data_IF_949587268824
#
_entry.id   IF_949587268824
#
_cell.length_a   1.000
_cell.length_b   1.000
_cell.length_c   1.000
_cell.angle_alpha   90.00
_cell.angle_beta   90.00
_cell.angle_gamma   90.00
#
_symmetry.space_group_name_H-M   'P 1'
#
loop_
_entity.id
_entity.type
_entity.pdbx_description
1 polymer ?
#
# COMPACT_ATOMS: atom_id res chain seq x y z
N UNK A 1 -13.54 -1.78 -16.73
CA UNK A 1 -13.61 -2.41 -15.67
C UNK A 1 -11.95 -2.70 -15.66
N UNK A 2 -11.95 -3.50 -16.89
CA UNK A 2 -10.40 -4.10 -16.80
C UNK A 2 -9.27 -3.22 -16.96
N UNK A 3 -9.40 -2.24 -17.57
CA UNK A 3 -8.59 -1.18 -17.88
C UNK A 3 -8.30 0.23 -16.82
N UNK A 4 -9.01 -0.02 -15.71
CA UNK A 4 -9.26 0.91 -14.47
C UNK A 4 -8.33 0.33 -13.05
N UNK A 5 -8.10 -1.43 -13.39
CA UNK A 5 -8.03 -2.47 -12.57
C UNK A 5 -6.03 -2.24 -13.15
N UNK A 6 -5.65 -2.36 -14.20
CA UNK A 6 -4.58 -2.03 -14.48
C UNK A 6 -3.85 -0.57 -14.13
N UNK A 7 -4.30 -0.16 -14.49
CA UNK A 7 -3.87 2.05 -14.43
C UNK A 7 -3.62 1.67 -13.17
N UNK A 8 -4.44 1.38 -11.95
CA UNK A 8 -4.27 1.37 -10.58
C UNK A 8 -3.14 0.22 -9.86
N UNK A 9 -2.96 -0.53 -10.65
CA UNK A 9 -1.90 -1.58 -10.59
C UNK A 9 -0.68 -1.02 -10.51
N UNK A 10 -0.43 -0.41 -12.00
CA UNK A 10 1.11 0.22 -12.74
C UNK A 10 1.59 1.39 -11.39
N UNK A 11 0.85 2.18 -11.57
CA UNK A 11 0.94 3.09 -10.62
C UNK A 11 1.66 3.01 -9.08
N UNK A 12 1.70 1.91 -8.13
CA UNK A 12 1.91 1.72 -7.33
C UNK A 12 3.80 1.72 -7.23
N UNK A 13 4.67 1.11 -8.20
CA UNK A 13 5.40 0.79 -8.48
C UNK A 13 6.44 1.87 -8.73
N UNK A 14 6.07 2.96 -9.61
CA UNK A 14 6.61 4.46 -10.38
C UNK A 14 6.88 5.34 -8.86
N UNK A 15 5.56 5.37 -8.09
CA UNK A 15 5.21 5.72 -7.06
C UNK A 15 6.93 5.78 -6.07
N UNK A 16 6.73 4.65 -5.50
CA UNK A 16 8.03 3.80 -4.50
C UNK A 16 9.16 3.84 -5.22
N UNK A 17 9.73 3.61 -6.57
CA UNK A 17 10.95 3.38 -6.73
C UNK A 17 11.43 4.81 -7.86
N UNK A 18 10.36 5.49 -8.38
CA UNK A 18 10.48 7.05 -8.89
C UNK A 18 11.37 6.69 -9.46
N UNK A 19 11.19 6.54 -10.77
CA UNK A 19 12.21 6.20 -12.37
C UNK A 19 12.52 7.55 -12.91
N UNK A 20 11.91 8.65 -12.44
CA UNK A 20 12.15 10.23 -12.81
C UNK A 20 13.18 10.56 -12.18
N UNK A 21 13.93 10.05 -10.31
CA UNK A 21 14.86 10.60 -9.57
C UNK A 21 16.26 9.59 -9.80
N UNK A 22 15.52 7.96 -9.79
CA UNK A 22 16.81 7.30 -10.20
C UNK A 22 16.43 6.67 -11.07
N UNK A 23 16.89 7.25 -12.08
CA UNK A 23 16.70 6.88 -13.70
C UNK A 23 18.27 6.15 -14.20
N UNK A 24 18.78 5.71 -13.60
CA UNK A 24 20.16 4.73 -13.48
C UNK A 24 19.59 3.56 -13.14
N UNK A 25 18.77 3.15 -12.41
CA UNK A 25 17.62 2.33 -11.92
C UNK A 25 16.89 1.55 -12.47
N UNK A 26 15.57 2.60 -12.36
CA UNK A 26 14.39 2.20 -12.89
C UNK A 26 13.80 2.85 -13.90
N UNK A 27 14.39 3.17 -14.97
CA UNK A 27 13.66 3.66 -16.35
C UNK A 27 13.49 2.67 -17.10
N UNK A 28 13.67 2.05 -17.26
CA UNK A 28 13.82 0.61 -18.39
C UNK A 28 13.39 -0.41 -17.35
N UNK A 29 12.73 0.30 -16.17
CA UNK A 29 11.95 -1.37 -15.18
C UNK A 29 10.22 -1.49 -16.49
N UNK A 30 10.52 -2.77 -16.48
CA UNK A 30 9.27 -3.26 -17.10
C UNK A 30 8.44 -3.92 -16.13
N UNK A 31 7.13 -3.44 -16.21
CA UNK A 31 5.99 -3.88 -15.36
C UNK A 31 4.60 -4.00 -16.38
N UNK A 32 4.07 -4.93 -16.04
CA UNK A 32 3.16 -6.01 -16.62
C UNK A 32 1.89 -6.74 -15.37
N UNK A 33 1.06 -6.40 -15.42
CA UNK A 33 0.20 -6.72 -15.39
C UNK A 33 -0.96 -7.68 -15.92
N UNK A 34 -1.62 -8.78 -15.74
CA UNK A 34 -2.73 -9.56 -16.47
C UNK A 34 -3.91 -10.00 -14.95
N UNK A 35 -4.84 -10.48 -15.46
CA UNK A 35 -5.87 -10.71 -14.68
C UNK A 35 -6.81 -11.60 -16.00
N UNK A 36 -6.62 -13.17 -15.34
CA UNK A 36 -7.48 -13.90 -16.29
C UNK A 36 -8.55 -14.73 -16.06
N UNK A 37 -9.86 -14.63 -16.30
CA UNK A 37 -10.92 -15.25 -15.54
C UNK A 37 -11.13 -16.75 -15.49
N UNK A 38 -10.78 -17.56 -15.03
CA UNK A 38 -10.94 -19.13 -15.02
C UNK A 38 -12.02 -19.56 -14.04
N UNK A 39 -13.33 -19.81 -14.47
CA UNK A 39 -14.30 -19.69 -14.11
C UNK A 39 -14.19 -20.82 -13.09
N UNK A 40 -13.46 -22.47 -13.13
CA UNK A 40 -13.33 -23.83 -12.26
C UNK A 40 -12.51 -22.81 -10.93
N UNK A 41 -12.57 -22.06 -10.41
CA UNK A 41 -11.34 -21.34 -9.18
C UNK A 41 -12.43 -20.40 -8.61
N UNK A 42 -13.73 -19.74 -9.05
CA UNK A 42 -14.83 -18.90 -8.50
C UNK A 42 -13.65 -17.87 -7.64
N UNK A 43 -14.29 -17.91 -6.34
CA UNK A 43 -13.14 -16.97 -5.78
C UNK A 43 -12.22 -16.87 -4.87
N UNK A 44 -11.37 -18.30 -4.85
CA UNK A 44 -10.05 -18.80 -4.43
C UNK A 44 -9.24 -18.33 -6.22
N UNK A 45 -8.66 -17.22 -5.83
CA UNK A 45 -7.78 -16.20 -6.62
C UNK A 45 -6.61 -17.11 -6.24
N UNK A 46 -5.44 -16.47 -6.93
CA UNK A 46 -4.27 -16.82 -7.70
C UNK A 46 -3.59 -16.18 -8.46
N UNK A 47 -2.26 -15.56 -7.61
CA UNK A 47 -1.39 -14.55 -8.54
C UNK A 47 -0.07 -15.39 -8.27
N UNK A 48 0.70 -14.91 -9.48
CA UNK A 48 1.57 -15.52 -9.43
C UNK A 48 2.61 -14.06 -10.19
N UNK A 49 3.62 -13.60 -9.23
CA UNK A 49 4.30 -12.49 -9.43
C UNK A 49 6.14 -12.68 -9.57
N UNK A 50 6.34 -12.54 -10.73
CA UNK A 50 7.85 -13.16 -11.09
C UNK A 50 8.54 -11.32 -11.40
N UNK A 51 9.39 -10.89 -10.37
CA UNK A 51 9.93 -10.17 -9.97
C UNK A 51 12.02 -10.05 -9.94
N UNK A 52 11.77 -9.88 -11.37
CA UNK A 52 13.79 -10.24 -12.03
C UNK A 52 14.34 -8.71 -11.50
N UNK A 53 14.94 -9.10 -10.49
CA UNK A 53 16.38 -8.19 -10.30
C UNK A 53 17.71 -8.49 -10.81
N UNK A 54 18.77 -7.46 -9.98
CA UNK A 54 19.66 -7.30 -10.22
C UNK A 54 20.59 -6.78 -8.89
N UNK A 55 21.30 -7.58 -8.40
CA UNK A 55 22.54 -7.29 -7.40
C UNK A 55 23.82 -6.73 -7.60
N UNK A 56 24.59 -6.53 -6.69
CA UNK A 56 26.32 -6.45 -6.92
C UNK A 56 26.70 -7.14 -8.47
N UNK A 57 27.66 -6.23 -8.75
CA UNK A 57 28.38 -6.45 -10.57
C UNK A 57 27.14 -6.99 -11.50
N UNK A 58 26.39 -6.22 -11.20
CA UNK A 58 24.99 -7.01 -12.11
C UNK A 58 24.67 -8.27 -12.37
N UNK A 59 24.77 -9.00 -11.03
CA UNK A 59 23.72 -10.18 -10.71
C UNK A 59 22.91 -10.29 -11.58
N UNK A 60 22.29 -11.04 -11.94
CA UNK A 60 21.09 -11.45 -12.25
C UNK A 60 20.06 -12.48 -11.28
N UNK A 61 19.10 -11.89 -10.49
CA UNK A 61 18.51 -13.14 -9.77
C UNK A 61 17.26 -12.92 -9.90
N UNK A 62 15.86 -13.91 -9.61
CA UNK A 62 14.45 -13.74 -9.77
C UNK A 62 14.04 -14.20 -8.74
N UNK A 63 12.35 -13.26 -7.81
CA UNK A 63 12.40 -13.69 -6.75
C UNK A 63 11.06 -13.65 -7.43
N UNK A 64 10.33 -15.27 -6.80
CA UNK A 64 8.68 -15.79 -7.32
C UNK A 64 7.97 -16.10 -6.52
N UNK A 65 6.78 -15.33 -6.49
CA UNK A 65 5.93 -15.43 -5.28
C UNK A 65 4.79 -15.99 -6.09
N UNK A 66 4.05 -17.14 -5.83
CA UNK A 66 2.43 -17.97 -6.02
C UNK A 66 1.62 -17.26 -4.11
N UNK A 67 0.49 -16.75 -4.73
CA UNK A 67 -0.19 -15.81 -3.54
C UNK A 67 -1.71 -16.73 -3.84
N UNK A 68 -1.97 -17.81 -3.58
CA UNK A 68 -3.52 -18.57 -3.08
C UNK A 68 -4.13 -17.88 -2.16
N UNK A 69 -5.59 -16.87 -2.48
CA UNK A 69 -6.13 -16.77 -1.25
C UNK A 69 -7.39 -16.87 -1.67
N UNK A 70 -8.29 -16.31 -1.04
CA UNK A 70 -9.82 -16.08 -1.31
C UNK A 70 -9.74 -14.65 -0.85
N UNK A 71 -10.56 -14.27 -2.19
CA UNK A 71 -10.38 -12.94 -2.07
C UNK A 71 -11.51 -12.30 -1.16
N UNK A 72 -12.46 -12.73 -1.08
CA UNK A 72 -13.80 -12.58 -0.28
C UNK A 72 -13.34 -12.15 1.23
N UNK A 73 -12.83 -13.10 1.56
CA UNK A 73 -11.75 -13.64 3.08
C UNK A 73 -10.78 -12.37 3.42
N UNK A 74 -10.14 -12.01 2.23
CA UNK A 74 -8.82 -11.03 2.86
C UNK A 74 -9.98 -10.17 2.57
N UNK A 75 -11.13 -9.50 1.59
CA UNK A 75 -11.37 -8.41 1.80
C UNK A 75 -12.80 -8.01 2.77
N UNK A 76 -13.49 -8.81 3.11
CA UNK A 76 -14.55 -8.86 4.47
C UNK A 76 -13.94 -8.12 5.80
N UNK A 77 -12.72 -8.28 6.23
CA UNK A 77 -12.25 -7.36 7.52
C UNK A 77 -11.67 -6.00 7.06
N UNK A 78 -10.99 -5.90 5.55
CA UNK A 78 -10.89 -4.32 5.29
C UNK A 78 -12.36 -3.91 5.21
N UNK A 79 -13.19 -4.65 4.95
CA UNK A 79 -14.64 -3.47 4.87
C UNK A 79 -14.66 -3.53 6.13
N UNK A 80 -14.99 -4.10 6.92
CA UNK A 80 -15.42 -3.94 8.18
C UNK A 80 -14.83 -2.96 8.98
N UNK A 81 -13.26 -3.34 8.83
CA UNK A 81 -12.18 -1.59 9.53
C UNK A 81 -12.48 -0.35 8.73
N UNK A 82 -12.60 -0.75 7.64
CA UNK A 82 -13.25 1.04 7.28
C UNK A 82 -14.28 1.34 7.73
N UNK A 83 -15.49 0.57 8.13
CA UNK A 83 -16.35 1.22 8.32
C UNK A 83 -16.36 1.33 10.04
N UNK A 84 -15.27 1.07 11.05
CA UNK A 84 -15.55 1.18 12.02
C UNK A 84 -14.69 2.43 12.02
N UNK A 85 -13.91 2.80 11.12
CA UNK A 85 -12.83 3.91 11.19
C UNK A 85 -13.87 4.80 11.12
N UNK A 86 -14.08 4.80 9.93
CA UNK A 86 -14.93 5.83 9.38
C UNK A 86 -16.43 6.47 10.86
N UNK A 87 -16.68 5.67 11.01
CA UNK A 87 -17.48 5.87 12.52
C UNK A 87 -16.95 6.65 13.26
N UNK A 88 -15.32 6.14 13.49
CA UNK A 88 -14.95 6.93 14.74
C UNK A 88 -14.21 8.33 14.18
N UNK A 89 -14.18 8.21 12.95
CA UNK A 89 -13.46 9.63 12.09
C UNK A 89 -14.98 11.03 12.23
N UNK A 90 -15.50 10.05 12.16
CA UNK A 90 -17.40 11.38 11.89
C UNK A 90 -17.37 11.58 13.65
N UNK A 91 -17.28 10.32 14.89
CA UNK A 91 -17.26 10.72 16.32
C UNK A 91 -16.04 11.83 16.68
N UNK A 92 -14.92 11.48 16.39
CA UNK A 92 -13.59 12.79 16.14
C UNK A 92 -14.27 13.72 15.43
N UNK A 93 -15.11 14.28 14.58
CA UNK A 93 -15.87 15.87 14.19
C UNK A 93 -14.27 15.97 12.65
N UNK A 94 -13.76 14.55 12.17
CA UNK A 94 -12.96 14.71 11.12
C UNK A 94 -14.22 14.87 10.11
N UNK A 95 -13.83 15.67 8.74
CA UNK A 95 -14.56 15.91 7.53
C UNK A 95 -13.79 15.90 6.29
N UNK A 96 -13.81 15.72 5.20
CA UNK A 96 -13.53 15.19 3.69
C UNK A 96 -12.71 14.39 3.47
N UNK A 97 -11.45 14.28 2.81
CA UNK A 97 -10.78 13.33 2.59
C UNK A 97 -10.18 12.43 3.49
N UNK A 98 -10.31 11.12 3.95
CA UNK A 98 -9.64 10.56 5.09
C UNK A 98 -8.31 9.86 4.76
N UNK A 99 -7.29 10.67 4.09
CA UNK A 99 -6.15 9.56 3.79
C UNK A 99 -5.30 8.67 5.05
N UNK A 100 -5.85 9.27 6.01
CA UNK A 100 -5.05 8.23 7.23
C UNK A 100 -5.37 6.96 6.95
N UNK A 101 -6.89 6.45 6.07
CA UNK A 101 -6.92 5.19 6.16
C UNK A 101 -6.51 4.47 4.57
N UNK A 102 -5.66 5.41 3.85
CA UNK A 102 -4.93 5.40 2.21
C UNK A 102 -4.22 3.32 2.56
N UNK A 103 -4.01 3.34 3.54
CA UNK A 103 -3.55 1.78 4.16
C UNK A 103 -4.23 0.67 3.59
N UNK A 104 -5.25 1.08 3.38
CA UNK A 104 -6.45 -0.11 3.24
C UNK A 104 -7.35 0.04 1.66
N UNK A 105 -6.05 1.33 1.13
CA UNK A 105 -6.66 1.14 -0.24
C UNK A 105 -5.47 1.04 -1.45
N UNK A 106 -6.23 0.47 -2.65
CA UNK A 106 -4.88 0.60 -3.86
C UNK A 106 -4.62 1.83 -4.07
N UNK A 107 -5.85 2.64 -4.25
CA UNK A 107 -5.26 3.74 -5.29
C UNK A 107 -6.00 4.89 -4.06
N UNK A 108 -5.42 5.30 -2.83
CA UNK A 108 -5.89 6.35 -2.09
C UNK A 108 -5.95 7.88 -2.56
N UNK A 109 -7.14 8.10 -1.80
CA UNK A 109 -7.74 9.61 -3.18
C UNK A 109 -6.75 10.94 -1.80
N UNK A 110 -6.19 11.80 -2.40
CA UNK A 110 -5.32 12.37 -1.49
C UNK A 110 -6.10 14.44 -2.48
N UNK A 111 -5.58 15.17 -1.55
CA UNK A 111 -5.91 16.80 -2.00
C UNK A 111 -5.67 16.76 -3.39
N UNK A 112 -6.41 17.90 -4.16
CA UNK A 112 -5.88 17.82 -5.23
C UNK A 112 -4.07 18.55 -5.38
N UNK A 113 -3.63 18.07 -6.00
CA UNK A 113 -2.08 18.83 -6.19
C UNK A 113 -0.86 17.56 -5.14
N UNK A 114 -1.92 17.09 -4.41
CA UNK A 114 -0.62 16.05 -3.64
C UNK A 114 -1.02 14.64 -4.09
N UNK A 115 0.62 13.97 -4.41
CA UNK A 115 0.44 12.85 -4.43
C UNK A 115 0.31 11.75 -3.67
N UNK A 116 -0.48 10.50 -3.68
CA UNK A 116 -0.79 9.58 -3.07
C UNK A 116 0.83 8.58 -2.59
N UNK A 117 0.85 8.53 -1.78
CA UNK A 117 1.37 7.65 -1.05
C UNK A 117 1.11 6.79 -0.90
N UNK A 118 2.02 5.54 -1.58
CA UNK A 118 1.79 3.75 -1.95
C UNK A 118 2.59 2.82 -1.01
N UNK A 119 3.99 3.44 -0.24
CA UNK A 119 4.40 3.07 0.68
C UNK A 119 3.91 2.23 2.07
N UNK A 120 3.37 0.87 1.85
CA UNK A 120 2.56 0.58 2.53
C UNK A 120 2.93 1.13 4.53
N UNK A 121 3.69 0.77 4.61
CA UNK A 121 5.00 1.00 5.96
C UNK A 121 4.61 2.44 6.10
N UNK A 122 4.60 3.60 5.16
CA UNK A 122 4.39 5.28 5.55
C UNK A 122 2.86 5.13 6.08
N UNK A 123 2.06 4.46 5.00
CA UNK A 123 0.55 4.61 5.51
C UNK A 123 0.37 3.93 6.59
N UNK A 124 1.24 2.57 6.95
CA UNK A 124 0.85 2.37 8.61
C UNK A 124 0.92 3.45 9.24
N UNK A 125 2.24 4.14 9.28
CA UNK A 125 2.80 4.81 10.40
C UNK A 125 1.56 5.98 9.94
N UNK A 126 1.05 6.86 9.44
CA UNK A 126 0.53 7.98 9.41
C UNK A 126 -1.07 6.99 9.72
N UNK A 127 -1.48 6.06 9.72
CA UNK A 127 -2.60 4.99 10.35
C UNK A 127 -2.27 5.36 11.99
N UNK A 128 -1.40 4.94 12.02
CA UNK A 128 -1.37 4.58 13.67
C UNK A 128 -1.09 6.17 14.09
N UNK A 129 -0.17 7.01 13.49
CA UNK A 129 0.30 8.59 14.14
C UNK A 129 -1.54 8.80 14.20
N UNK A 130 -1.99 9.05 13.24
CA UNK A 130 -3.49 9.98 13.34
C UNK A 130 -4.17 8.71 14.54
N UNK A 131 -4.63 7.83 15.02
CA UNK A 131 -5.44 7.33 16.14
C UNK A 131 -4.67 7.70 17.38
N UNK A 132 -3.35 7.97 17.51
CA UNK A 132 -2.17 8.20 18.77
C UNK A 132 -2.89 9.81 18.91
N UNK A 133 -2.87 10.64 17.51
CA UNK A 133 -3.16 12.34 17.95
C UNK A 133 -4.51 12.29 18.56
N UNK A 134 -5.53 11.31 17.61
CA UNK A 134 -6.36 11.48 18.51
C UNK A 134 -7.34 11.31 19.91
N UNK A 135 -6.18 10.38 20.66
CA UNK A 135 -5.74 10.08 21.63
C UNK A 135 -5.02 10.81 22.39
N UNK A 136 -4.71 11.92 21.95
CA UNK A 136 -4.00 13.26 22.68
C UNK A 136 -2.34 12.45 23.50
N UNK A 137 -2.13 11.03 22.46
CA UNK A 137 -0.96 10.60 22.65
C UNK A 137 0.43 11.20 21.56
N UNK A 138 1.57 10.85 22.03
CA UNK A 138 3.00 11.34 21.11
C UNK A 138 2.82 10.47 19.89
N UNK A 139 3.53 10.84 19.35
CA UNK A 139 3.74 10.41 17.86
C UNK A 139 4.65 9.61 17.73
N UNK A 140 4.63 8.35 16.87
CA UNK A 140 5.41 7.37 16.98
C UNK A 140 6.77 8.10 15.88
N UNK A 141 7.88 8.12 16.55
CA UNK A 141 9.18 8.75 16.09
C UNK A 141 10.23 7.97 15.72
N UNK A 142 10.58 7.38 14.64
CA UNK A 142 11.87 6.29 15.02
C UNK A 142 12.85 6.40 15.19
N UNK A 143 13.36 7.96 16.67
CA UNK A 143 14.32 8.14 16.83
C UNK A 143 15.32 7.10 17.97
N UNK A 144 14.25 6.47 17.94
CA UNK A 144 15.18 4.90 19.43
C UNK A 144 15.48 5.35 20.38
N UNK A 145 15.62 6.71 20.93
CA UNK A 145 15.55 7.67 21.91
C UNK A 145 14.71 7.50 23.17
N UNK A 146 13.95 7.01 22.83
CA UNK A 146 12.68 6.73 23.44
C UNK A 146 11.96 5.48 24.20
N UNK A 147 13.55 4.72 23.81
CA UNK A 147 13.50 3.22 25.15
C UNK A 147 14.93 3.31 26.14
N UNK A 148 16.06 4.17 25.46
CA UNK A 148 17.34 4.18 25.95
C UNK A 148 18.28 5.61 27.19
N UNK A 149 16.80 6.59 26.60
CA UNK A 149 16.81 7.58 27.73
C UNK A 149 15.96 7.52 29.04
N UNK A 150 15.39 6.61 29.69
CA UNK A 150 14.70 5.95 30.66
C UNK A 150 15.73 5.75 31.67
N UNK A 151 17.05 6.40 32.16
CA UNK A 151 17.04 6.13 33.04
C UNK A 151 17.07 6.79 34.62
#
# INVERSE_FOLDING_TARGET
>A
SFKTKEVSKLSVLDSVLEPDKYPELYKDMYHKVRINYYPPKGDDKESWDNIDIFGWLGYKMQIKVNFLCKDSILAAPVVLDLAIFMDLANRAGMKGIQEWLSFYFKSPQTKEGLEPIHDIFLQKIKFENTLRHLMGEELINYLGLDYYQED
#
